data_IF_469748719356
#
_entry.id   IF_469748719356
#
_cell.length_a   1.000
_cell.length_b   1.000
_cell.length_c   1.000
_cell.angle_alpha   90.00
_cell.angle_beta   90.00
_cell.angle_gamma   90.00
#
_symmetry.space_group_name_H-M   'P 1'
#
loop_
_entity.id
_entity.type
_entity.pdbx_description
1 polymer ?
#
# COMPACT_ATOMS: atom_id res chain seq x y z
N UNK A 1 13.34 -3.40 4.14
CA UNK A 1 12.36 -2.94 3.06
C UNK A 1 11.03 -3.53 3.50
N UNK A 2 10.77 -4.72 3.21
CA UNK A 2 9.76 -5.28 3.74
C UNK A 2 9.26 -4.92 5.43
N UNK A 3 9.08 -4.17 6.02
CA UNK A 3 9.22 -3.34 6.92
C UNK A 3 7.62 -2.48 6.50
N UNK A 4 7.63 -1.82 5.24
CA UNK A 4 6.56 -1.16 5.56
C UNK A 4 4.85 -1.64 5.10
N UNK A 5 5.16 -2.69 4.84
CA UNK A 5 3.58 -3.38 4.51
C UNK A 5 3.84 -4.74 5.47
N UNK A 6 4.47 -5.13 6.82
CA UNK A 6 4.35 -5.63 7.75
C UNK A 6 3.26 -6.16 8.06
N UNK A 7 2.20 -5.14 8.03
CA UNK A 7 0.53 -4.93 8.55
C UNK A 7 -0.33 -6.13 7.81
N UNK A 8 0.44 -6.27 6.45
CA UNK A 8 -0.53 -7.31 5.32
C UNK A 8 -0.61 -8.87 5.77
N UNK A 9 0.75 -9.20 6.88
CA UNK A 9 0.71 -10.27 7.06
C UNK A 9 2.61 -10.64 6.59
N UNK A 10 2.19 -12.07 6.32
CA UNK A 10 3.65 -12.39 5.54
C UNK A 10 2.89 -12.19 4.22
N UNK A 11 4.21 -12.10 3.66
CA UNK A 11 4.41 -11.89 1.77
C UNK A 11 5.36 -12.86 1.35
N UNK A 12 4.69 -13.03 0.44
CA UNK A 12 5.49 -14.13 -0.54
C UNK A 12 6.20 -13.91 -1.27
N UNK A 13 5.96 -13.04 -2.42
CA UNK A 13 6.42 -11.76 -3.34
C UNK A 13 5.58 -10.70 -2.93
N UNK A 14 6.80 -9.46 -3.62
CA UNK A 14 6.27 -8.00 -3.74
C UNK A 14 7.08 -6.93 -4.83
N UNK A 15 6.34 -6.90 -5.66
CA UNK A 15 7.03 -5.65 -7.09
C UNK A 15 6.33 -4.59 -6.65
N UNK A 16 7.04 -3.35 -6.63
CA UNK A 16 6.66 -1.72 -6.94
C UNK A 16 7.41 -1.14 -7.77
N UNK A 17 6.51 -0.19 -8.20
CA UNK A 17 7.11 0.98 -8.70
C UNK A 17 7.30 2.44 -8.25
N UNK A 18 8.33 3.07 -7.79
CA UNK A 18 8.36 4.49 -7.69
C UNK A 18 8.49 5.49 -9.10
N UNK A 19 7.68 6.43 -9.09
CA UNK A 19 7.52 7.29 -10.04
C UNK A 19 8.39 8.06 -9.82
N UNK A 20 9.36 8.94 -10.82
CA UNK A 20 10.75 10.03 -10.36
C UNK A 20 10.10 10.52 -11.62
N UNK A 21 9.63 12.01 -11.41
CA UNK A 21 9.82 13.08 -12.40
C UNK A 21 11.26 13.52 -12.94
N UNK A 22 11.99 13.00 -14.08
CA UNK A 22 12.91 13.11 -14.72
C UNK A 22 13.91 11.74 -15.04
N UNK A 23 13.64 10.74 -14.41
CA UNK A 23 14.21 9.54 -14.97
C UNK A 23 15.30 9.23 -14.41
N UNK A 24 16.36 10.00 -13.17
CA UNK A 24 17.14 9.77 -12.12
C UNK A 24 16.68 8.74 -11.43
N UNK A 25 17.42 7.68 -11.59
CA UNK A 25 17.10 6.23 -9.68
C UNK A 25 17.44 7.05 -8.86
N UNK A 26 17.02 7.30 -8.20
CA UNK A 26 18.08 7.94 -6.98
C UNK A 26 17.56 7.01 -5.99
N UNK A 27 19.06 6.34 -5.67
CA UNK A 27 18.87 5.57 -4.93
C UNK A 27 18.29 5.60 -2.65
N UNK A 28 17.88 7.04 -2.54
CA UNK A 28 17.49 7.51 -1.73
C UNK A 28 16.16 8.20 -2.09
N UNK A 29 14.85 7.54 -1.35
CA UNK A 29 13.26 8.06 -1.94
C UNK A 29 13.30 9.68 -1.15
N UNK A 30 13.47 9.97 -2.06
CA UNK A 30 12.93 11.74 -1.58
C UNK A 30 11.48 11.97 -1.52
N UNK A 31 11.00 11.92 -0.85
CA UNK A 31 9.66 12.22 0.37
C UNK A 31 8.30 12.37 -0.37
N UNK A 32 8.04 12.15 -1.79
CA UNK A 32 6.51 13.26 -2.26
C UNK A 32 6.25 12.09 -3.42
N UNK A 33 6.60 11.34 -3.88
CA UNK A 33 6.55 10.31 -5.21
C UNK A 33 5.45 9.54 -4.66
N UNK A 34 4.74 9.02 -5.83
CA UNK A 34 3.77 8.46 -5.90
C UNK A 34 4.12 6.87 -5.78
N UNK A 35 3.85 6.04 -5.29
CA UNK A 35 4.35 4.34 -5.08
C UNK A 35 3.39 3.23 -5.56
N UNK A 36 3.09 2.68 -6.37
CA UNK A 36 2.17 1.44 -6.58
C UNK A 36 3.07 -0.25 -6.35
N UNK A 37 2.33 -0.88 -5.36
CA UNK A 37 2.95 -1.89 -5.17
C UNK A 37 1.77 -2.87 -5.03
N UNK A 38 2.40 -4.00 -5.61
CA UNK A 38 1.53 -5.43 -5.92
C UNK A 38 2.36 -6.26 -4.81
N UNK A 39 1.10 -6.80 -3.89
CA UNK A 39 2.00 -7.59 -3.00
C UNK A 39 1.07 -9.04 -2.77
N UNK A 40 1.99 -10.38 -3.34
CA UNK A 40 1.50 -11.60 -3.17
C UNK A 40 1.36 -11.77 -1.46
N UNK A 41 0.17 -12.37 -0.89
CA UNK A 41 0.45 -12.50 0.56
C UNK A 41 0.26 -14.05 0.29
N UNK A 42 0.12 -14.89 1.54
CA UNK A 42 -0.09 -16.31 2.08
C UNK A 42 -1.67 -16.43 1.71
N UNK A 43 -1.16 -18.10 1.09
CA UNK A 43 -2.90 -18.36 0.88
C UNK A 43 -3.36 -17.97 2.08
N UNK A 44 -4.80 -17.37 1.91
CA UNK A 44 -6.31 -17.34 2.73
C UNK A 44 -6.11 -15.85 3.62
N UNK A 45 -4.67 -14.95 3.58
CA UNK A 45 -4.58 -13.63 3.80
C UNK A 45 -5.19 -13.03 4.02
N UNK A 46 -5.79 -12.44 2.65
CA UNK A 46 -6.68 -11.42 2.09
C UNK A 46 -8.00 -11.66 3.14
N UNK A 47 -8.48 -12.76 2.89
CA UNK A 47 -9.87 -13.68 3.62
C UNK A 47 -9.75 -13.13 4.94
N UNK A 48 -8.42 -13.42 5.88
CA UNK A 48 -8.38 -12.80 7.13
C UNK A 48 -8.61 -11.74 7.14
N UNK A 49 -7.76 -10.84 6.54
CA UNK A 49 -7.64 -8.94 6.82
C UNK A 49 -9.18 -9.13 6.50
N UNK A 50 -9.98 -9.45 5.53
CA UNK A 50 -11.23 -8.64 5.31
C UNK A 50 -12.62 -9.00 6.17
N UNK A 51 -11.77 -10.23 7.40
CA UNK A 51 -12.93 -10.98 7.75
C UNK A 51 -13.55 -10.16 9.02
N UNK A 52 -15.06 -10.58 8.78
CA UNK A 52 -15.77 -9.24 9.59
C UNK A 52 -16.12 -7.99 9.66
N UNK A 53 -15.12 -7.55 7.96
CA UNK A 53 -15.07 -5.71 7.69
C UNK A 53 -16.67 -5.75 6.46
N UNK A 54 -16.33 -4.16 6.37
CA UNK A 54 -17.47 -4.05 4.76
C UNK A 54 -16.42 -3.59 3.79
N UNK A 55 -17.10 -4.68 2.97
CA UNK A 55 -15.88 -4.43 1.40
C UNK A 55 -17.13 -3.93 0.91
N UNK A 56 -16.62 -3.10 -0.76
CA UNK A 56 -17.03 -2.91 -1.63
C UNK A 56 -16.76 -3.42 -3.10
N UNK A 57 -17.07 -3.67 -4.19
CA UNK A 57 -16.76 -4.23 -5.39
C UNK A 57 -15.91 -2.74 -5.60
N UNK A 58 -14.27 -3.20 -6.29
CA UNK A 58 -13.68 -2.26 -7.13
C UNK A 58 -14.15 -2.64 -8.65
N UNK A 59 -13.40 -1.44 -9.23
CA UNK A 59 -13.22 -1.64 -10.36
C UNK A 59 -11.95 -2.08 -10.48
N UNK A 60 -11.72 -3.00 -11.80
CA UNK A 60 -10.55 -3.72 -12.18
C UNK A 60 -9.50 -2.51 -12.32
N UNK A 61 -8.18 -2.46 -12.11
CA UNK A 61 -6.78 -1.59 -12.41
C UNK A 61 -6.59 -1.21 -14.17
N UNK A 62 -6.87 -0.02 -14.41
CA UNK A 62 -6.46 0.23 -15.66
C UNK A 62 -4.71 0.35 -15.56
N UNK A 63 -4.01 0.37 -16.84
CA UNK A 63 -2.82 0.37 -17.07
C UNK A 63 -2.28 1.54 -18.00
N UNK A 64 -1.61 1.91 -17.35
CA UNK A 64 -1.24 3.38 -18.06
C UNK A 64 0.45 3.52 -18.30
N UNK A 65 1.26 3.74 -18.78
CA UNK A 65 2.52 4.13 -19.41
C UNK A 65 3.52 4.19 -18.39
N UNK A 66 4.54 3.69 -17.77
CA UNK A 66 5.14 3.89 -16.44
C UNK A 66 5.88 5.40 -16.25
N UNK A 67 5.84 6.25 -17.34
CA UNK A 67 6.46 7.47 -17.18
C UNK A 67 5.81 8.71 -16.81
N UNK A 68 4.29 8.41 -16.80
CA UNK A 68 3.37 9.28 -16.30
C UNK A 68 2.67 8.86 -15.10
N UNK A 69 2.46 9.52 -14.30
CA UNK A 69 1.57 9.69 -13.28
C UNK A 69 0.07 10.20 -13.26
N UNK A 70 -1.11 9.21 -14.43
CA UNK A 70 -2.41 10.26 -14.62
C UNK A 70 -3.29 9.37 -13.40
N UNK A 71 -3.54 10.37 -12.39
CA UNK A 71 -4.65 9.67 -11.69
C UNK A 71 -4.40 7.86 -10.87
N UNK A 72 -5.37 7.62 -11.04
CA UNK A 72 -5.62 6.25 -10.09
C UNK A 72 -5.17 4.73 -11.40
N UNK A 73 -4.29 5.22 -12.28
CA UNK A 73 -3.83 4.43 -13.32
C UNK A 73 -2.74 3.40 -12.97
N UNK A 74 -2.31 2.54 -12.55
CA UNK A 74 -1.50 1.52 -12.40
C UNK A 74 -0.65 1.71 -13.51
N UNK A 75 0.69 1.42 -13.04
CA UNK A 75 1.88 1.15 -14.04
C UNK A 75 1.84 -0.01 -14.83
N UNK A 76 1.82 0.57 -16.28
CA UNK A 76 1.87 -1.06 -17.16
C UNK A 76 2.95 -2.46 -16.58
N UNK A 77 4.36 -1.87 -16.13
CA UNK A 77 5.26 -2.89 -15.68
C UNK A 77 4.47 -4.07 -14.67
N UNK A 78 3.71 -3.17 -13.45
CA UNK A 78 3.01 -4.12 -12.79
C UNK A 78 1.81 -4.77 -13.28
N UNK A 79 1.35 -4.75 -14.92
CA UNK A 79 0.70 -6.03 -15.11
C UNK A 79 0.86 -7.49 -15.20
N UNK A 80 2.06 -7.61 -15.30
CA UNK A 80 2.30 -9.23 -15.24
C UNK A 80 2.26 -9.55 -13.61
N UNK A 81 1.90 -9.02 -13.00
CA UNK A 81 1.96 -9.45 -11.31
C UNK A 81 0.27 -9.80 -11.08
N UNK A 82 -0.40 -9.32 -11.36
CA UNK A 82 -2.22 -8.81 -11.34
C UNK A 82 -2.23 -10.24 -11.98
N UNK A 83 -3.41 -10.92 -11.26
CA UNK A 83 -4.07 -11.59 -11.76
C UNK A 83 -5.54 -11.73 -12.76
N UNK A 84 -5.55 -11.76 -13.62
CA UNK A 84 -6.45 -11.59 -14.91
C UNK A 84 -7.71 -11.32 -14.69
N UNK A 85 -8.09 -12.46 -13.71
CA UNK A 85 -9.43 -12.38 -13.08
C UNK A 85 -9.90 -12.34 -12.05
N UNK A 86 -9.27 -11.37 -11.27
CA UNK A 86 -9.11 -10.98 -9.64
C UNK A 86 -10.36 -10.08 -9.78
N UNK A 87 -11.28 -10.23 -8.75
CA UNK A 87 -12.53 -9.96 -8.08
C UNK A 87 -12.06 -8.61 -7.26
N UNK A 88 -11.52 -7.73 -7.41
CA UNK A 88 -11.17 -7.05 -6.59
C UNK A 88 -12.27 -6.53 -5.71
N UNK A 89 -11.58 -5.47 -4.43
CA UNK A 89 -12.68 -5.22 -2.97
C UNK A 89 -12.08 -4.18 -2.65
N UNK A 90 -12.57 -3.00 -2.57
CA UNK A 90 -11.83 -2.08 -1.56
C UNK A 90 -12.47 -2.24 0.16
N UNK A 91 -11.73 -2.20 1.21
CA UNK A 91 -11.99 -2.35 2.56
C UNK A 91 -11.31 -0.37 3.58
N UNK A 92 -12.00 0.50 2.66
CA UNK A 92 -11.31 1.63 2.93
C UNK A 92 -11.37 2.12 4.73
N UNK A 93 -11.53 1.15 5.53
CA UNK A 93 -11.39 1.12 6.52
C UNK A 93 -9.82 0.44 7.01
N UNK A 94 -9.27 -0.24 6.46
CA UNK A 94 -7.92 -0.77 6.19
C UNK A 94 -6.49 0.04 6.14
N UNK A 95 -7.07 0.90 4.87
CA UNK A 95 -5.99 1.62 4.17
C UNK A 95 -4.78 2.33 4.81
N UNK A 96 -5.70 3.15 6.08
CA UNK A 96 -4.71 3.97 6.73
C UNK A 96 -4.28 2.60 8.46
N UNK A 97 -4.86 2.23 8.30
CA UNK A 97 -4.42 1.00 9.41
C UNK A 97 -3.06 0.66 9.04
N UNK A 98 -3.28 -0.42 7.74
CA UNK A 98 -1.91 -1.55 7.07
C UNK A 98 -0.88 -0.46 6.47
N UNK A 99 -1.66 1.10 5.74
CA UNK A 99 -0.16 1.81 5.42
C UNK A 99 -0.43 3.16 5.28
N UNK A 100 0.92 3.00 6.38
CA UNK A 100 1.03 4.71 6.72
C UNK A 100 1.65 5.32 5.72
N UNK A 101 1.22 6.37 4.63
CA UNK A 101 0.79 7.47 3.95
C UNK A 101 1.09 8.63 4.25
N UNK A 102 2.40 9.47 3.66
CA UNK A 102 1.86 11.15 3.47
C UNK A 102 0.76 11.37 3.01
N UNK A 103 -0.29 11.95 3.19
CA UNK A 103 -1.74 12.02 2.21
C UNK A 103 -2.29 10.51 2.04
N UNK A 104 -2.61 10.24 0.54
CA UNK A 104 -3.60 9.18 0.51
C UNK A 104 -2.81 7.76 0.15
N UNK A 105 -3.71 6.76 0.83
CA UNK A 105 -3.39 5.47 0.43
C UNK A 105 -4.62 5.01 0.55
N UNK A 106 -4.39 4.09 -0.93
CA UNK A 106 -5.53 3.25 -1.87
C UNK A 106 -4.99 1.47 -1.75
N UNK A 107 -6.14 0.72 -1.05
CA UNK A 107 -5.40 -0.41 -1.25
C UNK A 107 -6.84 -0.98 -1.54
N UNK A 108 -6.45 -1.85 -2.91
CA UNK A 108 -7.38 -3.27 -3.37
C UNK A 108 -7.00 -4.64 -3.12
N UNK A 109 -7.79 -5.42 -3.02
CA UNK A 109 -7.81 -6.62 -2.88
C UNK A 109 -8.30 -7.76 -3.20
N UNK A 110 -7.42 -8.82 -3.71
CA UNK A 110 -8.10 -9.96 -4.62
C UNK A 110 -7.81 -11.13 -3.55
N UNK A 111 -9.48 -11.16 -2.99
CA UNK A 111 -9.55 -12.50 -1.91
C UNK A 111 -9.32 -14.07 -2.51
N UNK A 112 -9.25 -13.97 -3.81
CA UNK A 112 -9.18 -15.40 -4.59
C UNK A 112 -7.75 -15.59 -4.72
N UNK A 113 -6.79 -14.86 -5.10
CA UNK A 113 -5.34 -14.96 -5.59
C UNK A 113 -4.35 -14.66 -4.85
N UNK A 114 -4.83 -13.95 -3.26
CA UNK A 114 -4.53 -13.46 -1.90
C UNK A 114 -3.41 -12.36 -2.69
N UNK A 115 -4.01 -11.44 -4.03
CA UNK A 115 -3.10 -10.37 -3.95
C UNK A 115 -3.62 -8.78 -3.63
N UNK A 116 -2.95 -8.13 -3.48
CA UNK A 116 -3.00 -6.57 -2.66
C UNK A 116 -2.23 -5.67 -3.68
N UNK A 117 -3.28 -4.53 -4.31
CA UNK A 117 -2.58 -3.93 -4.80
C UNK A 117 -2.56 -2.48 -3.87
N UNK A 118 -1.53 -1.79 -3.74
CA UNK A 118 -1.20 -0.54 -3.09
C UNK A 118 -1.11 0.54 -4.06
N UNK A 119 -1.69 1.61 -3.51
CA UNK A 119 -1.45 3.28 -4.29
C UNK A 119 -1.03 4.08 -3.03
N UNK A 120 0.36 4.16 -3.15
CA UNK A 120 0.33 5.26 -1.97
C UNK A 120 1.28 6.58 -1.90
N UNK A 121 1.75 7.59 -1.15
CA UNK A 121 2.58 8.22 -1.37
C UNK A 121 3.05 8.74 -0.10
N UNK A 122 5.01 7.88 -0.29
CA UNK A 122 5.84 7.94 0.70
C UNK A 122 4.96 6.96 1.80
N UNK A 123 5.07 5.53 1.85
CA UNK A 123 4.91 4.60 2.64
C UNK A 123 5.79 4.64 3.67
N UNK A 124 5.59 5.10 5.31
CA UNK A 124 6.37 5.03 6.23
C UNK A 124 6.11 3.99 7.08
N UNK A 125 6.96 3.19 7.88
CA UNK A 125 6.86 1.98 8.43
C UNK A 125 5.88 2.52 9.47
N UNK A 126 4.36 1.68 9.40
CA UNK A 126 3.35 1.94 10.24
C UNK A 126 3.30 1.71 11.60
N UNK A 127 4.60 0.63 12.29
CA UNK A 127 5.25 0.63 13.78
C UNK A 127 5.89 2.25 14.53
N UNK A 128 6.27 2.77 13.03
CA UNK A 128 7.22 3.58 13.67
C UNK A 128 7.20 5.10 14.44
N UNK A 129 7.47 4.48 15.86
CA UNK A 129 7.16 6.08 16.99
C UNK A 129 7.65 7.35 16.25
N UNK A 130 6.69 8.13 16.02
CA UNK A 130 7.09 9.71 15.94
C UNK A 130 6.60 10.88 16.98
N UNK A 131 8.11 11.83 16.50
CA UNK A 131 8.20 12.78 17.39
C UNK A 131 7.14 13.93 16.80
N UNK A 132 6.28 14.24 17.45
CA UNK A 132 5.12 15.39 17.04
C UNK A 132 5.81 16.72 17.89
N UNK A 133 5.97 17.53 17.10
CA UNK A 133 5.80 18.85 17.67
C UNK A 133 4.75 19.53 17.39
N UNK A 134 3.68 20.12 18.48
CA UNK A 134 2.52 21.32 18.32
C UNK A 134 3.21 22.84 18.21
N UNK A 135 1.83 22.81 17.79
CA UNK A 135 2.08 24.42 17.34
C UNK A 135 2.81 25.31 18.68
N UNK A 136 2.77 25.26 19.84
CA UNK A 136 3.45 25.73 21.03
C UNK A 136 4.80 25.29 21.28
N UNK A 137 5.63 24.57 20.53
CA UNK A 137 6.72 23.60 20.08
C UNK A 137 7.08 22.85 20.95
N UNK A 138 5.73 22.36 21.92
CA UNK A 138 6.08 21.07 22.38
C UNK A 138 6.29 19.62 21.74
N UNK A 139 7.13 18.98 22.51
CA UNK A 139 7.47 17.81 21.73
C UNK A 139 6.38 16.74 22.42
N UNK A 140 5.72 15.62 21.49
CA UNK A 140 5.32 14.34 22.28
C UNK A 140 6.01 13.04 21.68
N UNK A 141 5.63 12.34 22.02
CA UNK A 141 5.53 11.15 21.55
C UNK A 141 4.63 10.10 20.74
N UNK A 142 4.25 10.01 19.77
CA UNK A 142 3.07 9.03 19.41
C UNK A 142 3.52 7.75 18.48
N UNK A 143 2.34 7.14 19.90
CA UNK A 143 3.14 5.97 19.36
C UNK A 143 1.92 5.23 18.43
N UNK A 144 2.30 4.79 17.18
CA UNK A 144 1.30 4.04 16.71
C UNK A 144 0.29 2.76 17.27
N UNK A 145 -1.11 2.87 17.15
CA UNK A 145 -1.68 1.85 17.25
C UNK A 145 -1.51 0.64 17.12
N UNK A 146 -1.57 -0.55 18.26
CA UNK A 146 -1.06 -1.92 18.02
C UNK A 146 -1.69 -2.67 17.09
N UNK A 147 -1.25 -3.11 15.79
CA UNK A 147 -2.26 -3.88 14.93
C UNK A 147 -0.98 -5.20 14.67
N UNK A 148 -1.95 -6.27 14.77
CA UNK A 148 -1.42 -7.64 14.49
C UNK A 148 -1.67 -8.11 13.61
N UNK A 149 -1.35 -8.30 12.62
CA UNK A 149 -1.53 -9.03 11.40
C UNK A 149 -2.01 -10.46 11.22
N UNK A 150 -2.95 -10.64 10.71
CA UNK A 150 -3.66 -11.98 10.37
C UNK A 150 -2.62 -13.20 10.53
N UNK A 151 -2.75 -14.01 11.27
CA UNK A 151 -1.60 -14.96 11.01
C UNK A 151 -2.09 -16.54 10.37
#
# INVERSE_FOLDING_TARGET
MVTRFHRFGELVDAQWVLHWPGGERELVPSNEHPMFAVLHLKPGQVKRLLDGRRTEPASKPVFAPDDLPHGDDVPASLAPYLPADAAWVLAPELDEVLVRARGTAAVQYDPASDTVLVFCINPDDPDEVQTMVDTGGRTSLVTPSPFVPPS
#
